data_IF_618682649951
#
_entry.id   IF_618682649951
#
_cell.length_a   1.000
_cell.length_b   1.000
_cell.length_c   1.000
_cell.angle_alpha   90.00
_cell.angle_beta   90.00
_cell.angle_gamma   90.00
#
_symmetry.space_group_name_H-M   'P 1'
#
loop_
_entity.id
_entity.type
_entity.pdbx_description
1 polymer ?
#
# COMPACT_ATOMS: atom_id res chain seq x y z
N UNK A 1 -38.18 52.47 -29.65
CA UNK A 1 -38.31 51.05 -30.55
C UNK A 1 -37.31 50.04 -30.20
N UNK A 2 -37.61 49.43 -30.28
CA UNK A 2 -37.11 47.30 -29.71
C UNK A 2 -35.56 47.35 -30.40
N UNK A 3 -34.94 46.59 -29.75
CA UNK A 3 -33.96 45.23 -30.30
C UNK A 3 -33.18 44.71 -29.05
N UNK A 4 -34.15 43.92 -28.55
CA UNK A 4 -33.81 42.37 -28.94
C UNK A 4 -32.85 41.80 -28.52
N UNK A 5 -32.46 40.81 -27.50
CA UNK A 5 -31.91 39.93 -26.95
C UNK A 5 -31.14 39.10 -27.80
N UNK A 6 -30.02 38.65 -27.60
CA UNK A 6 -29.00 37.50 -28.37
C UNK A 6 -28.62 36.99 -27.47
N UNK A 7 -28.54 36.07 -26.72
CA UNK A 7 -27.91 35.11 -25.93
C UNK A 7 -27.11 34.19 -26.84
N UNK A 8 -26.18 33.26 -26.53
CA UNK A 8 -25.60 32.26 -26.90
C UNK A 8 -24.35 32.50 -27.24
N UNK A 9 -23.23 32.46 -27.19
CA UNK A 9 -22.36 31.18 -27.49
C UNK A 9 -21.49 30.44 -26.25
N UNK A 10 -21.99 29.48 -25.82
CA UNK A 10 -21.57 28.07 -24.58
C UNK A 10 -20.57 27.82 -25.33
N UNK A 11 -19.35 28.23 -24.52
CA UNK A 11 -18.17 28.05 -24.17
C UNK A 11 -17.83 26.85 -22.96
N UNK A 12 -18.37 25.95 -23.36
CA UNK A 12 -18.84 24.75 -22.43
C UNK A 12 -17.94 23.63 -22.93
N UNK A 13 -16.69 23.27 -22.95
CA UNK A 13 -15.42 22.06 -22.95
C UNK A 13 -16.30 21.61 -22.16
N UNK A 14 -17.14 20.50 -21.86
CA UNK A 14 -16.95 19.32 -20.39
C UNK A 14 -15.96 18.80 -20.35
N UNK A 15 -15.38 18.69 -19.71
CA UNK A 15 -14.53 18.08 -18.75
C UNK A 15 -15.00 16.79 -18.58
N UNK A 16 -15.19 15.71 -18.81
CA UNK A 16 -15.82 14.45 -18.64
C UNK A 16 -14.20 13.51 -17.77
N UNK A 17 -13.93 14.04 -16.32
CA UNK A 17 -13.20 13.43 -15.67
C UNK A 17 -14.19 12.06 -14.95
N UNK A 18 -13.81 11.33 -16.24
CA UNK A 18 -14.66 9.52 -15.58
C UNK A 18 -13.50 9.30 -14.39
N UNK A 19 -13.96 9.58 -13.31
CA UNK A 19 -13.95 9.07 -11.66
C UNK A 19 -14.62 7.47 -11.58
N UNK A 20 -13.34 7.18 -12.08
CA UNK A 20 -13.11 5.25 -12.08
C UNK A 20 -13.40 5.08 -10.82
N UNK A 21 -14.78 4.72 -9.89
CA UNK A 21 -15.05 3.95 -8.68
C UNK A 21 -13.86 2.78 -8.19
N UNK A 22 -13.23 3.47 -7.60
CA UNK A 22 -11.98 2.55 -7.13
C UNK A 22 -12.65 1.58 -5.59
N UNK A 23 -13.40 0.06 -6.55
CA UNK A 23 -14.03 -0.80 -5.96
C UNK A 23 -13.22 -1.15 -4.96
N UNK A 24 -11.82 -1.32 -5.05
CA UNK A 24 -11.02 -2.14 -4.37
C UNK A 24 -10.81 -2.15 -2.99
N UNK A 25 -10.32 -3.39 -2.65
CA UNK A 25 -9.53 -2.86 -0.62
C UNK A 25 -8.95 -2.35 -0.52
N UNK A 26 -8.95 -1.57 0.48
CA UNK A 26 -7.74 -0.36 0.81
C UNK A 26 -7.03 -0.57 1.67
N UNK A 27 -6.13 -0.92 1.67
CA UNK A 27 -4.48 -0.90 2.77
C UNK A 27 -4.83 -0.11 3.26
N UNK A 28 -4.87 0.47 4.35
CA UNK A 28 -4.35 2.01 5.52
C UNK A 28 -3.52 1.21 6.41
N UNK A 29 -2.50 2.07 6.85
CA UNK A 29 -1.10 2.06 7.94
C UNK A 29 -0.28 2.93 8.03
N UNK A 30 0.02 2.35 8.94
CA UNK A 30 1.06 3.53 9.72
C UNK A 30 2.71 3.09 10.12
N UNK A 31 3.83 3.17 9.41
CA UNK A 31 4.68 2.95 9.99
C UNK A 31 6.35 3.65 10.74
N UNK A 32 6.48 3.23 11.32
CA UNK A 32 6.60 4.45 13.13
C UNK A 32 7.84 3.23 13.69
N UNK A 33 8.80 3.83 13.76
CA UNK A 33 10.20 3.81 14.64
C UNK A 33 10.23 3.13 16.24
N UNK A 34 10.74 1.93 16.33
CA UNK A 34 10.85 1.41 17.54
C UNK A 34 11.75 0.52 17.61
N UNK A 35 12.16 0.01 18.87
CA UNK A 35 13.39 -0.86 18.96
C UNK A 35 13.11 -2.41 18.72
N UNK A 36 11.72 -2.83 18.61
CA UNK A 36 11.21 -3.87 17.58
C UNK A 36 11.17 -3.51 16.53
N UNK A 37 11.28 -4.75 15.61
CA UNK A 37 10.77 -5.07 14.43
C UNK A 37 9.34 -6.10 14.02
N UNK A 38 8.30 -5.53 14.04
CA UNK A 38 7.22 -6.05 13.19
C UNK A 38 5.90 -5.46 12.73
N UNK A 39 5.35 -6.43 11.69
CA UNK A 39 4.08 -6.07 11.12
C UNK A 39 2.75 -6.55 12.14
N UNK A 40 1.68 -5.72 12.20
CA UNK A 40 0.55 -6.74 12.40
C UNK A 40 -1.22 -5.54 12.17
N UNK A 41 -1.87 -6.17 12.44
CA UNK A 41 -2.87 -5.36 12.20
C UNK A 41 -3.49 -5.11 13.80
N UNK A 42 -4.13 -3.83 12.91
CA UNK A 42 -4.78 -3.69 15.04
C UNK A 42 -5.91 -2.44 14.32
N UNK A 43 -6.47 -2.86 15.68
CA UNK A 43 -7.73 -1.57 15.00
C UNK A 43 -7.69 -0.52 14.99
N UNK A 44 -8.39 0.46 14.52
CA UNK A 44 -8.06 1.84 13.97
C UNK A 44 -7.60 2.88 14.67
N UNK A 45 -8.16 2.50 16.02
CA UNK A 45 -8.47 3.07 17.23
C UNK A 45 -6.94 2.90 18.37
N UNK A 46 -6.32 1.98 17.45
CA UNK A 46 -4.66 1.70 18.66
C UNK A 46 -4.09 3.10 18.45
N UNK A 47 -3.47 3.12 20.54
CA UNK A 47 -2.78 4.61 20.44
C UNK A 47 -1.41 4.33 20.22
N UNK A 48 -0.73 3.27 19.46
CA UNK A 48 0.31 2.94 18.87
C UNK A 48 0.31 3.76 17.75
N UNK A 49 -0.71 4.00 16.72
CA UNK A 49 -1.00 4.10 15.41
C UNK A 49 -0.88 5.92 15.83
N UNK A 50 -0.61 6.46 17.07
CA UNK A 50 -0.14 8.06 17.17
C UNK A 50 1.49 8.26 17.16
N UNK A 51 2.21 6.87 17.24
CA UNK A 51 3.77 7.39 17.80
C UNK A 51 4.01 8.31 16.11
N UNK A 52 5.29 8.87 16.46
CA UNK A 52 6.05 9.43 15.49
C UNK A 52 6.25 8.52 14.54
N UNK A 53 6.07 8.59 12.88
CA UNK A 53 5.37 7.94 11.63
C UNK A 53 7.42 7.96 10.64
N UNK A 54 7.56 7.21 10.18
CA UNK A 54 8.22 6.72 9.60
C UNK A 54 8.39 7.01 8.22
N UNK A 55 8.60 8.12 7.21
CA UNK A 55 8.30 8.69 6.16
C UNK A 55 8.99 8.67 5.16
N UNK A 56 9.00 7.73 4.01
CA UNK A 56 9.45 6.75 3.25
C UNK A 56 10.18 5.81 3.06
N UNK A 57 9.46 5.08 3.78
CA UNK A 57 9.28 3.33 3.77
C UNK A 57 8.98 3.23 2.44
N UNK A 58 9.34 2.26 2.17
CA UNK A 58 8.45 1.20 0.37
C UNK A 58 7.47 0.04 1.42
N UNK A 59 6.29 0.06 0.92
CA UNK A 59 5.38 -0.56 1.42
C UNK A 59 4.90 -1.89 0.27
N UNK A 60 4.99 -3.16 -0.22
CA UNK A 60 4.75 -3.99 -1.10
C UNK A 60 4.24 -4.89 -0.61
N UNK A 61 3.15 -5.91 -1.41
CA UNK A 61 2.08 -6.69 -1.16
C UNK A 61 2.13 -7.38 -1.90
N UNK A 62 2.16 -9.04 -1.75
CA UNK A 62 2.19 -10.20 -2.18
C UNK A 62 1.38 -10.93 -2.41
N UNK A 63 0.36 -11.32 -3.36
CA UNK A 63 -0.37 -12.44 -3.09
C UNK A 63 0.56 -13.95 -3.92
N UNK A 64 -0.31 -14.98 -3.32
CA UNK A 64 0.20 -15.97 -3.69
C UNK A 64 1.65 -16.69 -2.95
N UNK A 65 1.60 -16.72 -1.48
CA UNK A 65 2.74 -16.13 -0.37
C UNK A 65 3.73 -17.05 -0.58
N UNK A 66 3.00 -18.45 -0.95
CA UNK A 66 3.79 -20.09 -0.87
C UNK A 66 4.23 -19.93 -2.56
N UNK A 67 4.43 -19.72 -3.25
CA UNK A 67 4.23 -20.25 -4.99
C UNK A 67 5.88 -19.06 -4.92
N UNK A 68 6.26 -19.94 -5.99
CA UNK A 68 7.77 -19.18 -6.06
C UNK A 68 7.92 -17.79 -7.39
N UNK A 69 6.52 -17.47 -7.99
CA UNK A 69 5.96 -16.57 -8.69
C UNK A 69 5.13 -14.94 -7.80
N UNK A 70 5.57 -14.90 -7.15
CA UNK A 70 4.52 -14.41 -5.95
C UNK A 70 3.93 -13.04 -6.62
N UNK A 71 3.00 -12.86 -6.89
CA UNK A 71 2.19 -11.71 -7.96
C UNK A 71 2.31 -10.29 -6.99
N UNK A 72 3.25 -9.40 -7.06
CA UNK A 72 2.88 -8.00 -6.89
C UNK A 72 1.48 -7.39 -6.59
N UNK A 73 0.61 -7.25 -6.25
CA UNK A 73 -0.29 -7.03 -6.13
C UNK A 73 -0.55 -5.21 -5.64
N UNK A 74 0.07 -4.84 -4.91
CA UNK A 74 -0.16 -3.48 -4.50
C UNK A 74 1.88 -3.18 -3.97
N UNK A 75 1.76 -1.80 -3.99
CA UNK A 75 3.03 -1.00 -3.63
C UNK A 75 2.53 0.51 -3.47
N UNK A 76 3.20 0.86 -2.30
CA UNK A 76 3.20 2.75 -1.61
C UNK A 76 4.00 3.14 -0.98
N UNK A 77 4.57 4.46 -0.77
CA UNK A 77 5.95 4.89 -0.04
C UNK A 77 4.71 5.61 0.85
N UNK A 78 5.46 5.46 2.37
CA UNK A 78 4.94 6.35 3.45
C UNK A 78 5.23 7.96 3.26
N UNK A 79 4.08 8.62 3.98
CA UNK A 79 4.06 9.99 3.75
C UNK A 79 5.05 10.72 4.88
N UNK A 80 5.16 12.50 4.90
CA UNK A 80 5.66 13.07 5.59
C UNK A 80 5.37 12.38 7.45
N UNK A 81 4.21 12.17 8.05
CA UNK A 81 3.81 10.96 8.85
C UNK A 81 3.84 9.98 8.96
N UNK A 82 4.55 8.96 8.35
CA UNK A 82 4.49 7.67 8.21
C UNK A 82 3.14 6.94 7.70
N UNK A 83 2.16 7.44 6.85
CA UNK A 83 1.15 7.14 6.80
C UNK A 83 1.98 6.59 5.20
N UNK A 84 0.79 5.40 4.78
CA UNK A 84 0.65 4.65 3.28
C UNK A 84 -1.25 4.11 3.01
N UNK A 85 -1.46 3.80 2.21
CA UNK A 85 -2.59 3.71 1.57
C UNK A 85 -2.24 2.84 0.34
N UNK A 86 -2.42 1.41 0.34
CA UNK A 86 -2.84 1.10 -1.18
C UNK A 86 -3.99 0.20 -1.62
N UNK A 87 -4.40 0.38 -2.63
CA UNK A 87 -5.66 -0.13 -3.45
C UNK A 87 -5.42 -1.26 -4.06
N UNK A 88 -6.09 -2.26 -3.40
CA UNK A 88 -5.67 -4.04 -3.78
C UNK A 88 -6.32 -4.14 -4.59
N UNK A 89 -6.50 -4.88 -5.60
CA UNK A 89 -7.58 -5.55 -6.54
C UNK A 89 -8.25 -6.29 -6.08
N UNK A 90 -9.57 -6.33 -6.16
CA UNK A 90 -10.88 -6.68 -5.56
C UNK A 90 -11.08 -8.24 -5.27
N UNK A 91 -10.51 -9.48 -6.47
CA UNK A 91 -10.31 -10.71 -6.45
C UNK A 91 -10.15 -11.20 -5.46
N UNK A 92 -10.86 -11.85 -4.58
CA UNK A 92 -10.53 -12.64 -3.54
C UNK A 92 -10.28 -11.74 -2.14
N UNK A 93 -10.18 -10.69 -1.59
CA UNK A 93 -9.17 -9.56 -0.80
C UNK A 93 -10.58 -9.92 0.24
N UNK A 94 -9.91 -10.52 1.52
CA UNK A 94 -10.85 -10.36 2.90
C UNK A 94 -12.23 -11.42 3.09
N UNK A 95 -11.98 -12.36 2.16
CA UNK A 95 -13.67 -13.20 1.96
C UNK A 95 -13.01 -14.53 1.57
N UNK A 96 -12.21 -14.82 0.49
CA UNK A 96 -11.31 -16.14 1.07
C UNK A 96 -10.17 -16.22 1.76
N UNK A 97 -9.95 -17.58 2.82
CA UNK A 97 -8.73 -17.66 3.52
C UNK A 97 -7.52 -17.34 2.40
N UNK A 98 -7.11 -16.08 2.30
CA UNK A 98 -5.68 -15.81 1.26
C UNK A 98 -4.92 -15.08 2.55
N UNK A 99 -3.66 -15.74 2.57
CA UNK A 99 -2.35 -14.90 3.05
C UNK A 99 -1.83 -14.09 2.11
N UNK A 100 -1.32 -12.92 2.91
CA UNK A 100 -0.83 -11.98 2.14
C UNK A 100 0.81 -11.82 2.35
N UNK A 101 1.86 -11.58 1.85
CA UNK A 101 2.56 -11.36 2.43
C UNK A 101 3.33 -10.02 1.70
N UNK A 102 3.84 -9.10 3.28
CA UNK A 102 3.87 -7.65 3.16
C UNK A 102 5.29 -7.80 3.57
N UNK A 103 6.32 -6.88 2.69
CA UNK A 103 7.26 -6.57 2.96
C UNK A 103 7.27 -5.11 3.06
N UNK A 104 7.96 -4.44 4.11
CA UNK A 104 8.06 -3.03 4.42
C UNK A 104 9.91 -2.97 4.55
N UNK A 105 10.40 -2.14 3.48
CA UNK A 105 11.84 -1.78 3.63
C UNK A 105 12.18 -0.39 3.50
N UNK A 106 13.53 0.18 4.29
CA UNK A 106 13.63 1.77 4.19
C UNK A 106 15.11 1.42 4.52
N UNK A 107 16.10 2.04 3.73
CA UNK A 107 17.35 2.09 3.96
C UNK A 107 17.55 3.01 5.52
N UNK A 108 18.48 2.42 5.97
CA UNK A 108 18.93 2.52 7.48
C UNK A 108 18.35 1.63 8.73
N UNK A 109 17.07 0.82 8.01
CA UNK A 109 16.45 0.06 9.04
C UNK A 109 16.58 -1.44 8.28
N UNK A 110 15.85 -2.29 9.62
CA UNK A 110 15.87 -3.72 9.15
C UNK A 110 15.09 -3.92 8.03
N UNK A 111 14.72 -5.07 7.43
CA UNK A 111 13.30 -5.07 7.03
C UNK A 111 12.28 -5.81 7.56
N UNK A 112 11.05 -5.23 7.62
CA UNK A 112 9.77 -6.09 8.18
C UNK A 112 9.08 -6.71 7.09
N UNK A 113 9.23 -8.13 7.57
CA UNK A 113 7.89 -8.99 6.40
C UNK A 113 7.51 -9.86 7.17
N UNK A 114 6.21 -9.91 6.75
CA UNK A 114 4.76 -10.88 7.81
C UNK A 114 3.90 -11.20 6.57
N UNK A 115 3.16 -12.18 6.90
CA UNK A 115 2.59 -13.41 6.03
C UNK A 115 1.08 -13.35 6.76
N UNK A 116 0.13 -13.05 6.46
CA UNK A 116 -0.73 -12.87 7.35
C UNK A 116 -2.39 -12.43 6.58
N UNK A 117 -2.98 -13.03 7.11
CA UNK A 117 -4.24 -13.24 6.25
C UNK A 117 -5.04 -11.60 6.26
N UNK A 118 -5.88 -10.89 5.15
CA UNK A 118 -6.13 -9.56 4.90
C UNK A 118 -7.28 -9.46 6.04
N UNK A 119 -7.71 -8.55 7.17
CA UNK A 119 -8.39 -9.03 7.53
C UNK A 119 -10.16 -8.37 6.92
N UNK A 120 -10.94 -9.04 7.01
CA UNK A 120 -12.42 -8.56 6.33
C UNK A 120 -12.80 -7.25 6.26
N UNK A 121 -12.80 -6.27 7.21
CA UNK A 121 -13.01 -5.22 6.82
C UNK A 121 -11.83 -4.23 6.99
N UNK A 122 -11.40 -3.51 5.99
CA UNK A 122 -10.08 -2.57 5.48
C UNK A 122 -10.85 -1.18 6.34
N UNK A 123 -12.11 -0.92 6.99
CA UNK A 123 -11.85 0.81 7.51
C UNK A 123 -11.82 -0.01 8.92
N UNK A 124 -11.87 -0.65 9.71
CA UNK A 124 -11.58 -1.15 11.27
C UNK A 124 -10.34 -1.19 11.48
N UNK A 125 -9.37 -1.81 10.39
CA UNK A 125 -7.86 -2.57 10.84
C UNK A 125 -7.05 -1.36 9.76
N UNK A 126 -5.95 -1.59 10.91
CA UNK A 126 -4.87 -0.78 10.37
C UNK A 126 -3.73 -1.51 10.30
N UNK A 127 -2.89 -1.49 9.28
CA UNK A 127 -1.30 -2.36 9.29
C UNK A 127 -0.46 -0.91 10.05
N UNK A 128 0.01 -1.66 11.47
CA UNK A 128 1.18 -1.02 12.01
C UNK A 128 2.02 -1.80 12.10
N UNK A 129 3.33 -1.35 11.39
CA UNK A 129 4.60 -1.48 11.20
C UNK A 129 5.70 -0.97 11.81
N UNK A 130 6.53 -1.79 13.14
CA UNK A 130 7.01 -1.19 13.60
C UNK A 130 8.41 -1.30 12.60
N UNK A 131 9.75 -0.51 12.75
CA UNK A 131 10.89 -0.82 11.99
C UNK A 131 12.44 -0.22 13.28
N UNK A 132 13.05 -1.14 13.14
CA UNK A 132 13.82 -0.89 14.12
C UNK A 132 15.38 -0.76 13.42
N UNK A 133 16.05 0.70 13.76
CA UNK A 133 17.47 1.05 13.37
C UNK A 133 18.42 0.00 13.01
N UNK A 134 18.87 -0.49 11.53
CA UNK A 134 19.95 -1.59 11.19
C UNK A 134 20.35 -1.68 10.07
N UNK A 135 20.94 -2.98 9.68
CA UNK A 135 21.06 -2.99 8.18
C UNK A 135 19.50 -3.82 7.37
N UNK A 136 19.54 -3.28 6.38
CA UNK A 136 18.44 -4.28 5.33
C UNK A 136 19.02 -5.67 5.18
N UNK A 137 18.56 -6.95 5.63
CA UNK A 137 18.66 -8.03 4.80
C UNK A 137 17.94 -7.86 3.69
N UNK A 138 18.76 -8.39 2.46
CA UNK A 138 17.74 -8.99 1.38
C UNK A 138 16.85 -9.66 1.82
N UNK A 139 15.84 -9.55 1.67
CA UNK A 139 13.95 -10.53 1.75
C UNK A 139 14.58 -11.42 0.95
N UNK A 140 14.09 -12.35 1.46
CA UNK A 140 13.66 -13.50 0.41
C UNK A 140 13.41 -12.88 -1.11
N UNK A 141 11.93 -12.47 -1.26
CA UNK A 141 11.55 -12.01 -2.30
C UNK A 141 12.36 -10.95 -3.32
N UNK A 142 13.02 -10.08 -2.62
CA UNK A 142 13.98 -8.91 -3.38
C UNK A 142 15.39 -9.99 -4.30
N UNK A 143 15.71 -10.87 -3.32
CA UNK A 143 16.59 -11.69 -3.83
C UNK A 143 15.93 -11.99 -4.96
N UNK A 144 14.86 -13.02 -5.12
CA UNK A 144 14.37 -13.97 -6.17
C UNK A 144 13.79 -12.33 -7.37
N UNK A 145 13.52 -10.87 -7.36
CA UNK A 145 13.87 -9.89 -8.15
C UNK A 145 14.38 -9.90 -8.83
N UNK A 146 15.73 -9.87 -8.01
CA UNK A 146 17.22 -9.75 -8.53
C UNK A 146 17.89 -10.61 -9.64
N UNK A 147 17.17 -12.13 -9.20
CA UNK A 147 17.55 -13.06 -10.20
C UNK A 147 16.73 -13.20 -11.21
N UNK A 148 15.24 -12.62 -11.24
CA UNK A 148 14.85 -12.77 -12.78
C UNK A 148 15.15 -11.18 -13.18
N UNK A 149 15.21 -10.04 -13.03
CA UNK A 149 15.90 -8.82 -13.18
C UNK A 149 17.49 -9.45 -14.25
N UNK A 150 17.84 -10.04 -13.33
CA UNK A 150 19.07 -10.54 -14.56
C UNK A 150 19.41 -11.34 -15.42
N UNK A 151 18.36 -12.05 -15.03
CA UNK A 151 18.04 -13.07 -16.03
C UNK A 151 17.28 -12.38 -17.76
N UNK A 152 16.88 -11.62 -17.76
CA UNK A 152 16.24 -10.79 -18.64
C UNK A 152 16.85 -9.64 -19.29
N UNK A 153 18.21 -9.51 -18.89
CA UNK A 153 19.45 -9.00 -19.11
C UNK A 153 20.86 -9.93 -20.08
N UNK A 154 20.02 -11.06 -20.33
CA UNK A 154 20.97 -12.37 -21.50
C UNK A 154 20.50 -12.69 -21.95
#
# INVERSE_FOLDING_TARGET
>A
MRARSIRLMLLGVLLIVTGGCSSGYTLSGRVVRTDSAYATFVDASDSRLEAPGLAGASVRIYRDPETINRSLAGRATTDADGNFTIVLPQFGVGWMEETWHIVISRSQYGNVETTEPLPSSSSRRRLLVSMRRGTSNPSAGEAEDLYEQAGRYR
#
